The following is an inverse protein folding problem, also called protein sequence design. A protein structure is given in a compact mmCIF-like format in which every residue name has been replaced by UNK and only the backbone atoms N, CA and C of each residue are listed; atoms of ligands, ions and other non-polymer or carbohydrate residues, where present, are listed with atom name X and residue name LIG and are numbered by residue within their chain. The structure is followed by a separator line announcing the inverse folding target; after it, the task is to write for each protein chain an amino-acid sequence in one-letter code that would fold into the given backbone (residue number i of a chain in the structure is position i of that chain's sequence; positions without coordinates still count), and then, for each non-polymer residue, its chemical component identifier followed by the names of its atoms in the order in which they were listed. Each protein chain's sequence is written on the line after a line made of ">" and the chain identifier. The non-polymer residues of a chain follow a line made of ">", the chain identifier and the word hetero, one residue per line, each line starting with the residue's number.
data_IF_513250699298
#
_entry.id   IF_513250699298
#
_cell.length_a   1.000
_cell.length_b   1.000
_cell.length_c   1.000
_cell.angle_alpha   90.00
_cell.angle_beta   90.00
_cell.angle_gamma   90.00
#
_symmetry.space_group_name_H-M   'P 1'
#
loop_
_entity.id
_entity.type
_entity.pdbx_description
1 polymer ?
#
# COMPACT_ATOMS: atom_id res chain seq x y z
N UNK A 1 11.30 -20.93 -6.78
CA UNK A 1 10.22 -19.92 -6.39
C UNK A 1 9.21 -20.31 -6.73
N UNK A 2 8.31 -19.28 -5.62
CA UNK A 2 6.97 -19.78 -6.24
C UNK A 2 6.45 -18.78 -6.92
N UNK A 3 5.66 -19.63 -8.14
CA UNK A 3 5.14 -18.87 -9.31
C UNK A 3 3.67 -18.20 -8.76
N UNK A 4 4.01 -16.59 -8.91
CA UNK A 4 2.89 -15.72 -8.68
C UNK A 4 2.46 -15.76 -6.96
N UNK A 5 4.10 -16.12 -6.27
CA UNK A 5 4.03 -15.32 -5.00
C UNK A 5 2.79 -16.16 -3.87
N UNK A 6 2.98 -15.35 -2.82
CA UNK A 6 2.02 -16.27 -1.33
C UNK A 6 0.63 -15.69 -2.14
N UNK A 7 -0.12 -14.75 -2.65
CA UNK A 7 -1.23 -14.88 -3.52
C UNK A 7 -1.44 -15.86 -4.17
N UNK A 8 -0.60 -16.24 -5.00
CA UNK A 8 -1.18 -17.50 -5.84
C UNK A 8 -1.33 -18.85 -5.34
N UNK A 9 -0.53 -18.84 -4.56
CA UNK A 9 -0.53 -20.50 -3.07
C UNK A 9 -1.98 -19.85 -2.62
N UNK A 10 -2.42 -19.24 -1.68
CA UNK A 10 -3.42 -18.38 -1.07
C UNK A 10 -4.85 -18.95 -1.95
N UNK A 11 -4.21 -18.68 -3.10
CA UNK A 11 -5.95 -18.60 -4.74
C UNK A 11 -5.87 -20.06 -4.95
N UNK A 12 -4.99 -20.94 -4.89
CA UNK A 12 -4.71 -22.32 -5.19
C UNK A 12 -5.27 -23.24 -3.50
N UNK A 13 -5.74 -22.38 -2.46
CA UNK A 13 -6.27 -22.66 -1.78
C UNK A 13 -5.64 -23.71 -0.74
N UNK A 14 -4.13 -23.49 -1.14
CA UNK A 14 -3.26 -24.24 -0.40
C UNK A 14 -2.66 -23.11 1.54
N UNK A 15 -2.35 -23.60 2.08
CA UNK A 15 -2.24 -23.64 3.72
C UNK A 15 -1.83 -22.34 4.51
N UNK A 16 -1.94 -21.39 4.54
CA UNK A 16 -1.32 -20.28 4.82
C UNK A 16 -1.97 -19.82 6.31
N UNK A 17 -0.81 -19.92 7.08
CA UNK A 17 -1.34 -19.48 8.71
C UNK A 17 -1.04 -18.10 8.81
N UNK A 18 -2.44 -17.66 9.53
CA UNK A 18 -2.58 -16.34 9.35
C UNK A 18 -2.60 -16.30 11.03
N UNK A 19 -2.30 -15.12 12.23
CA UNK A 19 -2.69 -15.19 12.98
C UNK A 19 -4.32 -14.70 13.39
N UNK A 20 -4.38 -15.50 14.47
CA UNK A 20 -5.96 -15.72 14.84
C UNK A 20 -6.70 -14.08 15.33
N UNK A 21 -7.43 -14.06 14.39
CA UNK A 21 -8.02 -12.17 15.14
C UNK A 21 -7.42 -11.62 14.23
N UNK A 22 -6.13 -11.41 13.46
CA UNK A 22 -5.50 -10.69 12.33
C UNK A 22 -6.54 -9.97 11.60
N UNK A 23 -6.74 -8.52 11.50
CA UNK A 23 -7.31 -7.54 11.00
C UNK A 23 -6.49 -7.89 9.14
N UNK A 24 -7.07 -8.15 8.48
CA UNK A 24 -6.66 -7.91 6.93
C UNK A 24 -6.81 -6.81 6.76
N UNK A 25 -5.54 -5.72 6.82
CA UNK A 25 -5.30 -4.26 6.88
C UNK A 25 -5.88 -4.22 4.77
N UNK A 26 -6.60 -2.61 4.70
CA UNK A 26 -6.60 -2.84 3.10
C UNK A 26 -5.64 -2.81 2.17
N UNK A 27 -5.64 -3.29 1.34
CA UNK A 27 -4.19 -3.73 0.46
C UNK A 27 -3.74 -1.88 0.56
N UNK A 28 -2.42 -2.01 0.98
CA UNK A 28 -1.70 -0.78 0.68
C UNK A 28 -1.79 0.08 -0.89
N UNK A 29 -1.71 -0.53 -1.64
CA UNK A 29 -1.78 -0.23 -3.45
C UNK A 29 -3.55 0.18 -3.59
N UNK A 30 -4.52 -0.32 -2.76
CA UNK A 30 -5.74 -0.01 -2.69
C UNK A 30 -5.71 1.63 -2.39
N UNK A 31 -5.10 1.47 -0.67
CA UNK A 31 -5.44 3.09 -0.26
C UNK A 31 -4.39 4.35 -1.06
N UNK A 32 -3.48 3.84 -1.59
CA UNK A 32 -2.56 4.59 -2.80
C UNK A 32 -3.15 5.05 -3.41
N UNK A 33 -4.23 3.99 -4.45
CA UNK A 33 -5.19 4.60 -5.77
C UNK A 33 -5.90 5.37 -5.44
N UNK A 34 -6.09 5.21 -4.07
CA UNK A 34 -7.87 5.70 -3.64
C UNK A 34 -7.52 7.34 -3.23
N UNK A 35 -6.42 7.19 -2.33
CA UNK A 35 -5.83 8.73 -1.99
C UNK A 35 -5.34 9.61 -3.03
N UNK A 36 -4.72 9.09 -3.88
CA UNK A 36 -4.14 9.31 -5.33
C UNK A 36 -5.10 9.96 -6.24
N UNK A 37 -6.34 9.17 -6.41
CA UNK A 37 -7.21 9.54 -7.47
C UNK A 37 -7.78 10.61 -6.87
N UNK A 38 -8.45 10.59 -5.05
CA UNK A 38 -9.84 11.74 -4.81
C UNK A 38 -8.76 12.76 -4.48
N UNK A 39 -7.32 13.02 -4.42
CA UNK A 39 -6.72 14.40 -4.62
C UNK A 39 -6.86 15.15 -5.74
N UNK A 40 -6.04 14.03 -6.85
CA UNK A 40 -6.40 14.58 -8.45
C UNK A 40 -8.04 15.08 -8.54
N UNK A 41 -9.02 14.11 -8.68
CA UNK A 41 -10.46 14.49 -8.63
C UNK A 41 -10.94 15.87 -8.00
N UNK A 42 -10.55 15.57 -6.69
CA UNK A 42 -10.78 17.41 -5.56
C UNK A 42 -9.60 18.41 -6.32
N UNK A 43 -9.05 18.59 -6.85
CA UNK A 43 -8.12 19.51 -7.24
C UNK A 43 -8.86 19.98 -8.33
N UNK A 44 -9.27 18.93 -9.41
CA UNK A 44 -9.69 19.07 -10.70
C UNK A 44 -11.22 20.21 -10.92
N UNK A 45 -12.34 19.37 -9.73
CA UNK A 45 -13.10 19.98 -9.43
C UNK A 45 -12.89 21.94 -8.95
N UNK A 46 -12.16 21.56 -7.61
CA UNK A 46 -11.59 23.27 -7.39
C UNK A 46 -11.28 24.02 -8.13
N UNK A 47 -10.33 23.66 -9.34
CA UNK A 47 -9.95 24.42 -10.13
C UNK A 47 -11.36 24.59 -11.45
N UNK A 48 -12.05 24.62 -11.24
CA UNK A 48 -13.29 24.69 -12.22
C UNK A 48 -13.95 26.26 -11.76
N UNK A 49 -13.98 26.18 -10.36
CA UNK A 49 -13.96 27.55 -9.59
C UNK A 49 -12.80 28.40 -9.02
N UNK A 50 -11.57 28.25 -9.13
CA UNK A 50 -10.66 29.05 -8.61
C UNK A 50 -9.42 29.13 -9.73
N UNK A 51 -9.55 29.00 -10.73
CA UNK A 51 -8.14 28.98 -11.82
C UNK A 51 -6.44 28.59 -11.32
N UNK A 52 -6.25 29.63 -9.97
CA UNK A 52 -4.80 29.02 -9.31
C UNK A 52 -5.25 27.75 -9.05
N UNK A 53 -5.99 27.12 -8.58
CA UNK A 53 -6.28 25.96 -8.10
C UNK A 53 -5.57 24.84 -8.88
N UNK A 54 -5.32 24.94 -10.31
CA UNK A 54 -5.08 24.38 -11.38
C UNK A 54 -3.18 23.93 -11.21
N UNK A 55 -2.37 24.75 -10.30
CA UNK A 55 -1.50 24.67 -10.18
C UNK A 55 -0.88 23.31 -9.00
N UNK A 56 -2.13 23.46 -8.47
CA UNK A 56 -2.00 22.76 -7.28
C UNK A 56 -2.34 21.21 -7.82
N UNK A 57 -2.92 21.12 -8.95
CA UNK A 57 -4.04 19.96 -9.36
C UNK A 57 -2.13 19.05 -10.23
N UNK A 58 -1.87 20.02 -10.85
CA UNK A 58 -1.01 20.03 -11.80
C UNK A 58 0.37 19.24 -10.99
N UNK A 59 0.68 19.54 -9.88
CA UNK A 59 1.89 19.60 -9.13
C UNK A 59 1.31 18.18 -8.49
N UNK A 60 0.14 17.56 -7.82
CA UNK A 60 -0.55 16.54 -7.67
C UNK A 60 0.34 15.16 -8.82
N UNK A 61 -0.45 15.86 -10.00
CA UNK A 61 -0.23 14.96 -11.31
C UNK A 61 0.88 14.86 -11.60
N UNK A 62 1.86 15.55 -11.97
CA UNK A 62 3.21 15.27 -11.58
C UNK A 62 4.03 14.53 -10.48
N UNK A 63 3.62 14.53 -9.39
CA UNK A 63 4.16 14.26 -8.69
C UNK A 63 3.68 12.85 -8.22
N UNK A 64 2.62 12.56 -8.97
CA UNK A 64 2.16 10.88 -9.11
C UNK A 64 2.95 10.08 -10.62
N UNK A 65 3.44 11.01 -11.39
CA UNK A 65 3.85 10.58 -12.75
C UNK A 65 5.41 10.30 -11.93
N UNK A 66 5.84 11.53 -11.30
CA UNK A 66 7.31 11.11 -10.66
C UNK A 66 7.86 9.58 -10.11
N UNK A 67 6.94 9.17 -8.87
CA UNK A 67 6.57 8.13 -8.19
C UNK A 67 6.70 7.04 -9.09
N UNK A 68 6.04 7.15 -10.14
CA UNK A 68 5.17 6.03 -10.93
C UNK A 68 6.63 5.66 -11.66
N UNK A 69 7.75 6.76 -12.20
CA UNK A 69 8.79 6.46 -13.02
C UNK A 69 10.15 6.18 -11.82
N UNK A 70 9.83 6.54 -10.62
CA UNK A 70 10.89 6.11 -9.98
C UNK A 70 10.62 4.58 -9.07
N UNK A 71 9.50 4.62 -9.22
CA UNK A 71 9.12 2.88 -8.58
C UNK A 71 9.28 3.25 -6.72
N UNK A 72 8.72 4.62 -6.77
CA UNK A 72 8.96 4.99 -5.28
C UNK A 72 7.80 5.90 -4.95
N UNK A 73 6.54 4.73 -4.32
CA UNK A 73 5.52 5.41 -3.59
C UNK A 73 5.59 5.96 -2.16
N UNK A 74 6.12 7.52 -2.30
CA UNK A 74 6.36 8.58 -1.03
C UNK A 74 5.25 8.45 -0.25
N UNK A 75 3.77 7.83 -0.81
CA UNK A 75 2.24 7.91 -0.20
C UNK A 75 2.15 6.47 0.55
N UNK A 76 2.92 5.63 -0.10
CA UNK A 76 2.98 3.74 0.64
C UNK A 76 3.89 4.30 2.15
N UNK A 77 4.94 4.81 1.80
CA UNK A 77 6.07 5.26 2.55
C UNK A 77 4.84 5.90 3.90
N UNK A 78 4.61 6.54 3.70
CA UNK A 78 3.49 7.42 4.84
C UNK A 78 2.26 6.66 5.73
N UNK A 79 2.01 6.17 4.74
CA UNK A 79 0.96 5.38 5.20
C UNK A 79 1.65 4.08 6.30
N UNK A 80 2.42 3.50 5.44
CA UNK A 80 3.28 2.38 6.22
C UNK A 80 3.28 3.37 7.87
N UNK A 81 3.23 4.19 8.20
CA UNK A 81 3.86 4.87 9.49
C UNK A 81 2.59 5.18 10.50
N UNK A 82 1.58 4.82 9.79
CA UNK A 82 0.40 4.97 10.65
C UNK A 82 0.15 3.70 11.27
N UNK A 83 -0.43 4.03 12.71
CA UNK A 83 -0.85 3.07 13.80
C UNK A 83 -1.41 1.56 13.21
N UNK A 84 -2.20 1.84 12.27
CA UNK A 84 -3.22 0.79 11.86
C UNK A 84 -2.19 -0.16 10.66
N UNK A 85 -1.23 0.26 10.39
CA UNK A 85 -0.64 -0.11 9.27
C UNK A 85 1.30 -1.00 9.86
N UNK A 86 1.36 -1.02 10.81
CA UNK A 86 2.36 -1.64 11.68
C UNK A 86 2.36 -2.79 12.50
N UNK A 87 3.15 -3.74 11.63
CA UNK A 87 3.19 -4.65 12.37
C UNK A 87 3.30 -5.14 13.59
N UNK A 88 2.34 -5.69 14.68
CA UNK A 88 1.94 -5.75 16.02
C UNK A 88 3.17 -6.59 16.87
N UNK A 89 3.85 -6.24 17.43
CA UNK A 89 5.35 -6.43 17.92
C UNK A 89 5.31 -8.15 18.36
N UNK A 90 4.00 -8.96 18.13
CA UNK A 90 4.10 -10.06 18.65
C UNK A 90 4.62 -10.79 17.44
N UNK A 91 5.24 -10.52 16.49
CA UNK A 91 5.39 -11.42 14.89
C UNK A 91 6.59 -12.07 15.61
N UNK A 92 6.80 -13.30 15.48
CA UNK A 92 7.95 -14.17 15.44
C UNK A 92 8.81 -13.27 14.68
N UNK A 93 9.98 -13.65 14.57
CA UNK A 93 11.34 -13.15 14.02
C UNK A 93 12.00 -13.72 12.76
N UNK A 94 11.77 -13.25 11.86
CA UNK A 94 12.61 -14.03 10.71
C UNK A 94 13.47 -15.77 10.88
N UNK A 95 14.31 -15.66 12.38
CA UNK A 95 14.87 -16.38 12.03
C UNK A 95 14.44 -17.67 12.65
N UNK A 96 13.43 -16.95 14.13
CA UNK A 96 12.70 -17.91 14.37
C UNK A 96 11.66 -19.05 13.70
N UNK A 97 10.79 -18.22 12.80
CA UNK A 97 10.17 -18.65 11.55
C UNK A 97 10.92 -19.57 10.40
N UNK A 98 12.02 -19.07 10.41
CA UNK A 98 13.16 -20.25 9.71
C UNK A 98 13.15 -21.49 10.18
N UNK A 99 13.40 -21.13 11.66
CA UNK A 99 13.73 -22.67 12.46
C UNK A 99 12.72 -22.95 12.67
N UNK A 100 11.40 -22.90 12.66
CA UNK A 100 10.36 -23.48 12.85
C UNK A 100 10.05 -24.60 11.66
N UNK A 101 10.29 -23.97 10.35
CA UNK A 101 10.07 -24.39 9.16
C UNK A 101 11.06 -25.58 8.44
N UNK A 102 12.04 -25.47 9.58
CA UNK A 102 13.34 -26.46 9.08
C UNK A 102 13.20 -27.81 9.77
N UNK A 103 12.41 -27.60 11.02
CA UNK A 103 12.55 -29.06 11.62
C UNK A 103 11.30 -29.93 11.35
#
# INVERSE_FOLDING_TARGET
>A
TLDGGTSAWAAAGHPVERPAGARTPWPMDRQVRLAAGSLVAAGFVAGRFWRPAHWLSGAIGAGLVFSGVTNTCGMAAALARLPHNRPTGDVASFEETLARLAA
#
